data_IF_952812802693
#
_entry.id   IF_952812802693
#
_cell.length_a   1.000
_cell.length_b   1.000
_cell.length_c   1.000
_cell.angle_alpha   90.00
_cell.angle_beta   90.00
_cell.angle_gamma   90.00
#
_symmetry.space_group_name_H-M   'P 1'
#
loop_
_entity.id
_entity.type
_entity.pdbx_description
1 polymer ?
#
# COMPACT_ATOMS: atom_id res chain seq x y z
N UNK A 1 23.40 36.98 -4.46
CA UNK A 1 22.01 37.40 -3.88
C UNK A 1 21.56 35.90 -3.41
N UNK A 2 21.59 35.54 -2.02
CA UNK A 2 21.30 34.53 -1.81
C UNK A 2 19.64 34.44 -1.35
N UNK A 3 18.92 33.63 -2.38
CA UNK A 3 17.32 33.52 -2.02
C UNK A 3 17.02 32.87 -0.70
N UNK A 4 16.52 33.33 0.69
CA UNK A 4 15.91 32.68 1.32
C UNK A 4 14.60 31.97 1.32
N UNK A 5 14.49 31.07 0.88
CA UNK A 5 13.29 30.33 0.50
C UNK A 5 11.99 30.43 1.83
N UNK A 6 11.13 30.94 2.13
CA UNK A 6 10.37 31.63 3.15
C UNK A 6 9.64 29.45 3.38
N UNK A 7 9.74 29.30 4.92
CA UNK A 7 8.66 28.23 5.35
C UNK A 7 7.85 28.98 5.90
N UNK A 8 6.68 27.82 5.25
CA UNK A 8 5.30 28.37 5.65
C UNK A 8 4.74 26.84 6.53
N UNK A 9 4.99 27.09 7.55
CA UNK A 9 3.73 26.08 8.69
C UNK A 9 2.56 26.70 8.93
N UNK A 10 1.94 25.54 8.25
CA UNK A 10 0.31 25.42 7.95
C UNK A 10 -0.15 24.23 7.45
N UNK A 11 -0.78 23.38 7.82
CA UNK A 11 -1.66 22.50 6.66
C UNK A 11 -0.79 22.02 5.41
N UNK A 12 -0.81 21.04 5.39
CA UNK A 12 -0.20 20.05 4.22
C UNK A 12 1.24 20.23 4.05
N UNK A 13 2.20 19.61 4.13
CA UNK A 13 3.68 19.61 3.74
C UNK A 13 3.63 20.00 2.37
N UNK A 14 4.11 21.49 2.36
CA UNK A 14 4.07 22.09 0.94
C UNK A 14 4.91 20.80 -0.18
N UNK A 15 4.19 21.14 -1.75
CA UNK A 15 4.96 20.15 -2.41
C UNK A 15 6.19 20.24 -2.72
N UNK A 16 7.11 19.64 -2.30
CA UNK A 16 8.84 19.10 -2.28
C UNK A 16 8.89 19.05 -3.76
N UNK A 17 8.18 18.44 -4.91
CA UNK A 17 8.13 18.18 -5.66
C UNK A 17 7.43 18.91 -6.98
N UNK A 18 7.23 19.82 -7.25
CA UNK A 18 6.52 20.75 -8.26
C UNK A 18 6.51 20.36 -9.83
N UNK A 19 8.13 19.62 -9.66
CA UNK A 19 8.49 19.16 -11.28
C UNK A 19 9.04 17.17 -10.93
N UNK A 20 7.97 17.07 -12.11
CA UNK A 20 7.89 15.61 -12.01
C UNK A 20 9.14 15.03 -12.50
N UNK A 21 10.21 15.79 -13.40
CA UNK A 21 11.19 14.98 -13.87
C UNK A 21 12.61 15.14 -12.16
N UNK A 22 12.21 15.63 -11.42
CA UNK A 22 13.18 16.07 -10.42
C UNK A 22 12.40 14.93 -9.32
N UNK A 23 11.32 14.50 -9.29
CA UNK A 23 11.21 13.64 -8.67
C UNK A 23 11.50 12.05 -9.13
N UNK A 24 11.23 11.99 -10.24
CA UNK A 24 11.76 10.55 -10.95
C UNK A 24 13.35 10.49 -10.67
N UNK A 25 14.27 11.41 -10.78
CA UNK A 25 15.53 11.30 -10.31
C UNK A 25 15.82 11.18 -9.16
N UNK A 26 15.01 11.70 -8.07
CA UNK A 26 14.98 11.46 -6.53
C UNK A 26 14.75 9.96 -6.74
N UNK A 27 13.20 9.60 -7.12
CA UNK A 27 13.42 7.98 -7.17
C UNK A 27 14.29 7.07 -7.87
N UNK A 28 14.67 7.52 -8.54
CA UNK A 28 16.21 6.83 -9.12
C UNK A 28 16.75 6.62 -8.74
N UNK A 29 17.52 7.71 -7.63
CA UNK A 29 18.40 7.93 -6.83
C UNK A 29 18.13 6.73 -5.45
N UNK A 30 16.97 7.21 -4.99
CA UNK A 30 17.13 5.94 -4.49
C UNK A 30 17.05 4.76 -4.41
N UNK A 31 16.37 4.04 -5.69
CA UNK A 31 16.82 2.66 -6.09
C UNK A 31 18.19 2.36 -6.35
N UNK A 32 18.88 2.95 -6.97
CA UNK A 32 20.40 3.10 -7.12
C UNK A 32 21.33 2.49 -5.98
N UNK A 33 20.82 3.94 -5.13
CA UNK A 33 21.68 3.96 -3.56
C UNK A 33 21.28 2.39 -3.06
N UNK A 34 19.80 1.93 -2.95
CA UNK A 34 19.54 0.44 -2.53
C UNK A 34 20.54 -0.28 -3.60
N UNK A 35 20.32 -0.44 -4.63
CA UNK A 35 20.94 -1.48 -5.42
C UNK A 35 22.58 -1.72 -5.44
N UNK A 36 23.70 -0.47 -4.72
CA UNK A 36 24.71 -0.20 -3.91
C UNK A 36 24.92 -0.82 -2.50
N UNK A 37 24.24 -0.66 -2.15
CA UNK A 37 24.03 -0.87 -0.24
C UNK A 37 23.77 -2.50 0.19
N UNK A 38 22.91 -3.17 -1.44
CA UNK A 38 22.21 -4.07 -1.46
C UNK A 38 21.04 -3.85 -0.29
N UNK A 39 20.51 -2.95 -0.18
CA UNK A 39 19.30 -2.46 0.65
C UNK A 39 17.94 -2.99 0.37
N UNK A 40 17.19 -3.28 0.81
CA UNK A 40 15.92 -3.75 0.63
C UNK A 40 15.21 -2.51 0.11
N UNK A 41 13.90 -2.31 -1.15
CA UNK A 41 13.10 -1.52 -1.44
C UNK A 41 11.73 -1.32 -0.57
N UNK A 42 11.92 -0.53 0.18
CA UNK A 42 10.44 -0.38 0.84
C UNK A 42 9.71 0.53 0.81
N UNK A 43 8.64 1.01 0.66
CA UNK A 43 8.02 1.93 0.63
C UNK A 43 8.22 3.15 1.64
N UNK A 44 8.77 3.10 2.84
CA UNK A 44 9.27 3.92 4.14
C UNK A 44 10.61 4.10 3.21
N UNK A 45 11.10 3.56 2.87
CA UNK A 45 12.76 3.89 2.46
C UNK A 45 12.38 4.94 1.52
N UNK A 46 11.19 4.68 0.26
CA UNK A 46 10.90 5.83 -0.86
C UNK A 46 10.45 7.10 0.04
N UNK A 47 9.53 6.93 1.00
CA UNK A 47 9.10 8.20 1.60
C UNK A 47 10.55 8.77 1.79
N UNK A 48 11.08 8.54 2.75
CA UNK A 48 11.83 9.13 3.79
C UNK A 48 12.96 9.63 2.40
N UNK A 49 13.21 9.01 1.22
CA UNK A 49 14.12 9.74 0.82
C UNK A 49 13.72 10.46 -0.20
N UNK A 50 12.32 10.71 -0.52
CA UNK A 50 11.77 11.77 -1.13
C UNK A 50 11.44 13.04 0.12
N UNK A 51 11.79 12.59 1.48
CA UNK A 51 11.23 13.55 2.47
C UNK A 51 9.93 13.97 2.91
N UNK A 52 9.13 12.67 2.87
CA UNK A 52 7.75 12.56 2.31
C UNK A 52 7.40 11.50 3.73
N UNK A 53 6.11 11.34 3.32
CA UNK A 53 5.32 10.30 4.07
C UNK A 53 4.92 9.66 3.13
N UNK A 54 4.55 8.22 4.14
CA UNK A 54 3.48 7.17 2.80
C UNK A 54 2.81 7.42 2.32
N UNK A 55 1.72 8.50 3.50
CA UNK A 55 0.02 8.97 3.04
C UNK A 55 0.65 9.89 1.65
N UNK A 56 1.49 10.82 2.02
CA UNK A 56 1.78 11.41 0.74
C UNK A 56 2.00 10.53 -0.59
N UNK A 57 2.50 9.94 -0.41
CA UNK A 57 2.89 8.93 -1.66
C UNK A 57 1.68 7.88 -2.49
N UNK A 58 0.85 7.95 -1.39
CA UNK A 58 -0.60 7.85 -1.85
C UNK A 58 -1.69 8.73 -2.24
N UNK A 59 -1.10 9.82 -1.67
CA UNK A 59 -1.68 11.06 -2.14
C UNK A 59 -1.48 11.29 -3.67
N UNK A 60 0.11 11.73 -3.98
CA UNK A 60 0.15 11.62 -5.24
C UNK A 60 -0.15 10.66 -6.12
N UNK A 61 -0.31 9.31 -5.66
CA UNK A 61 -0.85 8.20 -7.05
C UNK A 61 -2.10 9.07 -7.22
N UNK A 62 -2.89 9.58 -6.37
CA UNK A 62 -4.18 10.00 -7.29
C UNK A 62 -4.48 11.57 -7.78
N UNK A 63 -3.24 12.06 -8.20
CA UNK A 63 -2.90 13.51 -8.53
C UNK A 63 -2.66 12.97 -9.99
N UNK A 64 -2.54 13.52 -10.91
CA UNK A 64 -3.05 13.00 -12.90
C UNK A 64 -1.41 13.27 -12.49
N UNK A 65 -0.92 14.39 -12.91
CA UNK A 65 0.14 14.76 -13.07
C UNK A 65 1.59 13.93 -12.18
N UNK A 66 1.34 13.64 -11.48
CA UNK A 66 2.70 12.16 -10.36
C UNK A 66 2.36 10.91 -10.49
N UNK A 67 1.09 10.27 -10.80
CA UNK A 67 0.18 9.16 -10.93
C UNK A 67 1.46 7.91 -12.04
N UNK A 68 1.58 8.21 -12.93
CA UNK A 68 2.73 7.13 -13.52
C UNK A 68 3.76 6.66 -12.87
N UNK A 69 4.42 7.59 -12.29
CA UNK A 69 5.63 8.06 -11.59
C UNK A 69 5.74 7.29 -10.24
N UNK A 70 4.81 7.92 -9.48
CA UNK A 70 4.31 7.16 -8.23
C UNK A 70 3.86 5.80 -8.09
N UNK A 71 3.06 5.56 -9.14
CA UNK A 71 2.53 3.90 -9.23
C UNK A 71 3.54 3.09 -10.06
N UNK A 72 4.90 3.51 -10.69
CA UNK A 72 5.82 2.40 -11.28
C UNK A 72 6.95 2.66 -10.20
N UNK A 73 6.94 3.50 -8.83
CA UNK A 73 7.60 3.67 -7.94
C UNK A 73 7.17 2.66 -6.78
N UNK A 74 6.40 2.51 -6.77
CA UNK A 74 5.38 1.39 -5.47
C UNK A 74 5.37 0.12 -6.17
N UNK A 75 5.28 -0.14 -7.50
CA UNK A 75 5.26 -1.21 -8.52
C UNK A 75 6.77 -2.15 -8.49
N UNK A 76 7.70 -0.97 -8.15
CA UNK A 76 9.39 -1.52 -8.34
C UNK A 76 9.71 -2.21 -6.70
N UNK A 77 8.72 -1.29 -5.93
CA UNK A 77 8.92 -2.07 -4.28
C UNK A 77 8.36 -3.31 -3.55
N UNK A 78 7.09 -3.26 -5.06
CA UNK A 78 6.08 -4.48 -4.65
C UNK A 78 6.82 -5.81 -4.96
N UNK A 79 7.29 -5.70 -6.24
CA UNK A 79 8.14 -6.42 -7.25
C UNK A 79 9.60 -7.30 -6.24
N UNK A 80 10.16 -6.36 -5.94
CA UNK A 80 11.17 -6.71 -5.29
C UNK A 80 10.47 -7.33 -3.70
N UNK A 81 9.55 -7.23 -3.40
CA UNK A 81 9.14 -8.14 -2.07
C UNK A 81 8.62 -9.53 -2.91
N UNK A 82 8.06 -9.40 -3.88
CA UNK A 82 7.56 -10.57 -4.69
C UNK A 82 8.84 -11.26 -5.30
N UNK A 83 10.11 -11.07 -5.34
CA UNK A 83 10.84 -11.66 -5.46
C UNK A 83 12.00 -12.10 -4.36
N UNK A 84 11.47 -11.86 -3.46
CA UNK A 84 12.35 -12.16 -2.19
C UNK A 84 10.90 -13.12 -1.79
N UNK A 85 9.88 -13.56 -2.19
CA UNK A 85 9.14 -14.71 -1.91
C UNK A 85 9.69 -15.92 -2.31
N UNK A 86 10.81 -16.49 -3.17
CA UNK A 86 11.11 -17.32 -3.88
C UNK A 86 12.89 -17.75 -3.47
N UNK A 87 12.89 -16.47 -2.31
CA UNK A 87 14.50 -16.69 -1.88
C UNK A 87 14.16 -17.66 -0.29
N UNK A 88 13.26 -18.06 0.07
CA UNK A 88 13.26 -18.78 1.38
C UNK A 88 13.07 -18.55 3.10
N UNK A 89 12.45 -16.94 2.49
CA UNK A 89 12.48 -16.14 4.01
C UNK A 89 10.92 -15.49 3.59
N UNK A 90 9.98 -15.99 3.32
CA UNK A 90 8.48 -15.14 2.95
C UNK A 90 7.64 -14.88 3.97
N UNK A 91 7.54 -14.69 4.63
CA UNK A 91 6.70 -14.17 5.95
C UNK A 91 6.64 -12.49 6.11
N UNK A 92 8.22 -11.43 5.92
CA UNK A 92 8.30 -10.26 6.08
C UNK A 92 7.82 -9.54 4.23
N UNK A 93 8.22 -10.69 3.16
CA UNK A 93 7.89 -10.42 1.78
C UNK A 93 6.25 -10.52 1.78
N UNK A 94 5.73 -11.60 1.98
CA UNK A 94 3.83 -11.99 2.27
C UNK A 94 3.33 -10.56 3.21
N UNK A 95 3.75 -10.27 4.19
CA UNK A 95 3.35 -9.03 4.98
C UNK A 95 3.35 -7.75 3.90
N UNK A 96 4.28 -7.35 3.42
CA UNK A 96 4.53 -6.42 2.67
C UNK A 96 3.30 -6.55 1.69
N UNK A 97 3.71 -7.51 0.61
CA UNK A 97 2.43 -7.92 -0.30
C UNK A 97 0.83 -7.47 0.32
N UNK A 98 1.03 -8.08 1.45
CA UNK A 98 -0.52 -8.03 2.01
C UNK A 98 -1.35 -6.48 2.32
N UNK A 99 -0.08 -5.16 2.56
CA UNK A 99 0.03 -4.28 2.21
C UNK A 99 -0.07 -2.98 0.78
N UNK A 100 0.27 -4.05 0.17
CA UNK A 100 -0.04 -3.87 -1.58
C UNK A 100 -1.62 -4.60 -1.69
N UNK A 101 -2.21 -5.23 -1.17
CA UNK A 101 -3.39 -5.53 -1.32
C UNK A 101 -3.76 -6.99 -1.91
N UNK A 102 -2.93 -7.59 -1.85
CA UNK A 102 -2.45 -9.22 -2.22
C UNK A 102 -3.35 -9.75 -1.59
N UNK A 103 -4.02 -10.59 -1.42
CA UNK A 103 -4.59 -11.59 -0.65
C UNK A 103 -4.43 -12.70 -0.85
N UNK A 104 -4.15 -13.67 0.00
CA UNK A 104 -4.44 -15.44 -0.22
C UNK A 104 -6.45 -15.75 -0.34
N UNK A 105 -6.73 -16.18 -1.38
CA UNK A 105 -7.96 -16.26 -1.56
C UNK A 105 -8.37 -17.33 -1.06
N UNK A 106 -9.03 -17.65 0.09
CA UNK A 106 -9.76 -19.38 1.18
C UNK A 106 -10.89 -19.41 0.73
N UNK A 107 -11.57 -19.57 -0.51
CA UNK A 107 -13.10 -20.10 -0.52
C UNK A 107 -13.28 -21.53 0.20
N UNK A 108 -13.70 -20.82 1.77
CA UNK A 108 -14.63 -21.54 2.22
C UNK A 108 -16.37 -21.92 2.18
N UNK A 109 -16.34 -22.91 1.70
CA UNK A 109 -17.25 -23.21 1.15
C UNK A 109 -18.17 -23.86 2.65
N UNK A 110 -18.95 -23.53 3.19
CA UNK A 110 -19.38 -23.61 4.51
C UNK A 110 -20.30 -24.78 4.25
N UNK A 111 -19.72 -25.82 4.07
CA UNK A 111 -20.96 -27.29 4.54
C UNK A 111 -21.12 -27.45 5.70
N UNK A 112 -22.03 -26.48 6.34
CA UNK A 112 -22.54 -26.94 7.84
C UNK A 112 -24.22 -27.63 7.41
N UNK A 113 -24.69 -29.24 8.01
CA UNK A 113 -25.70 -29.29 8.32
C UNK A 113 -26.47 -28.12 9.58
N UNK A 114 -27.66 -27.95 8.80
CA UNK A 114 -28.41 -27.11 9.58
C UNK A 114 -29.47 -27.62 10.19
N UNK A 115 -29.14 -28.18 11.63
CA UNK A 115 -30.28 -28.75 12.11
C UNK A 115 -31.05 -27.05 12.85
N UNK A 116 -32.54 -27.81 12.13
CA UNK A 116 -33.89 -26.71 12.23
C UNK A 116 -34.66 -27.65 13.53
N UNK A 117 -34.65 -27.45 14.66
CA UNK A 117 -35.50 -27.41 15.10
C UNK A 117 -37.11 -26.87 15.42
N UNK A 118 -38.26 -26.91 14.59
CA UNK A 118 -39.22 -26.61 14.19
C UNK A 118 -40.79 -27.11 15.39
N UNK A 119 -40.52 -26.64 16.91
CA UNK A 119 -41.27 -26.68 17.45
C UNK A 119 -42.96 -26.02 16.65
N UNK A 120 -43.73 -26.86 16.39
CA UNK A 120 -45.08 -26.25 15.44
C UNK A 120 -45.62 -26.43 16.99
N UNK A 121 -46.51 -25.26 17.53
CA UNK A 121 -47.48 -24.87 18.36
C UNK A 121 -48.57 -25.22 17.73
N UNK A 122 -49.59 -26.36 17.48
CA UNK A 122 -50.74 -26.37 17.07
C UNK A 122 -51.90 -25.50 18.17
N UNK A 123 -52.21 -24.47 17.70
CA UNK A 123 -53.02 -23.30 17.71
C UNK A 123 -54.75 -24.58 17.53
N UNK A 124 -55.31 -24.87 18.37
CA UNK A 124 -56.47 -25.25 17.80
C UNK A 124 -57.81 -24.18 17.98
N UNK A 125 -58.01 -23.67 17.00
CA UNK A 125 -58.98 -23.03 16.66
C UNK A 125 -60.39 -23.03 17.43
N UNK A 126 -60.56 -23.03 18.52
CA UNK A 126 -61.90 -23.24 19.23
C UNK A 126 -62.42 -21.72 18.90
N UNK A 127 -63.46 -21.82 17.90
CA UNK A 127 -64.34 -20.87 17.71
C UNK A 127 -65.46 -21.27 18.07
N UNK A 128 -66.09 -21.14 19.40
CA UNK A 128 -67.26 -20.76 19.66
C UNK A 128 -67.31 -19.75 21.38
#
# INVERSE_FOLDING_TARGET
>A
MTKKTKTSRGRGQPLIFPDVEKLQEAINAFFQKCDETNEPYTITGLALALNTSRQTLINYENREKYFDTIKNAKLRVENYAEKKLFTGHATGPIFALKNFGWEDSQNHAHSGELNININKTVVDGNND
#
